data_IF_882273829372
#
_entry.id   IF_882273829372
#
_cell.length_a   1.000
_cell.length_b   1.000
_cell.length_c   1.000
_cell.angle_alpha   90.00
_cell.angle_beta   90.00
_cell.angle_gamma   90.00
#
_symmetry.space_group_name_H-M   'P 1'
#
loop_
_entity.id
_entity.type
_entity.pdbx_description
1 polymer ?
#
# COMPACT_ATOMS: atom_id res chain seq x y z
N UNK A 1 -14.93 19.11 17.54
CA UNK A 1 -12.87 18.95 18.16
C UNK A 1 -12.77 19.73 16.92
N UNK A 2 -11.13 20.14 17.00
CA UNK A 2 -10.61 20.93 15.78
C UNK A 2 -10.10 20.40 15.45
N UNK A 3 -9.80 20.58 13.73
CA UNK A 3 -9.08 20.05 12.64
C UNK A 3 -7.30 20.16 13.13
N UNK A 4 -6.58 19.09 13.26
CA UNK A 4 -5.06 18.76 13.47
C UNK A 4 -4.37 19.79 12.67
N UNK A 5 -3.57 20.74 13.32
CA UNK A 5 -2.55 21.60 12.17
C UNK A 5 -1.65 20.98 11.44
N UNK A 6 -1.58 20.07 11.35
CA UNK A 6 -0.25 18.74 10.58
C UNK A 6 -1.60 18.53 9.33
N UNK A 7 -2.39 17.49 9.95
CA UNK A 7 -3.67 17.78 8.97
C UNK A 7 -4.08 18.46 7.94
N UNK A 8 -4.38 19.48 8.53
CA UNK A 8 -4.75 21.17 7.90
C UNK A 8 -3.75 21.33 6.95
N UNK A 9 -2.24 21.41 7.66
CA UNK A 9 -0.78 21.91 6.60
C UNK A 9 -1.03 21.12 5.31
N UNK A 10 -1.40 19.41 5.55
CA UNK A 10 -1.38 18.51 4.64
C UNK A 10 -2.37 18.87 3.84
N UNK A 11 -3.18 18.85 3.77
CA UNK A 11 -4.64 19.23 3.53
C UNK A 11 -4.70 20.22 2.30
N UNK A 12 -3.83 21.71 2.27
CA UNK A 12 -3.97 23.09 1.79
C UNK A 12 -2.86 22.65 1.10
N UNK A 13 -1.51 22.06 1.13
CA UNK A 13 -0.83 21.64 0.15
C UNK A 13 -0.92 20.46 -1.02
N UNK A 14 -2.36 19.77 -0.43
CA UNK A 14 -2.36 18.84 -1.43
C UNK A 14 -3.78 19.54 -2.54
N UNK A 15 -4.45 20.17 -1.94
CA UNK A 15 -5.59 21.41 -3.15
C UNK A 15 -4.64 21.71 -3.76
N UNK A 16 -3.33 22.27 -4.01
CA UNK A 16 -2.51 23.09 -5.11
C UNK A 16 -3.05 22.01 -5.99
N UNK A 17 -2.65 21.04 -5.86
CA UNK A 17 -2.72 19.67 -7.15
C UNK A 17 -3.80 19.39 -7.89
N UNK A 18 -3.90 20.02 -9.22
CA UNK A 18 -4.73 19.93 -10.00
C UNK A 18 -5.34 18.40 -10.27
N UNK A 19 -6.74 18.18 -10.59
CA UNK A 19 -7.26 17.16 -10.23
C UNK A 19 -6.60 15.93 -11.40
N UNK A 20 -6.44 14.69 -11.23
CA UNK A 20 -5.95 14.22 -12.89
C UNK A 20 -7.08 13.93 -13.91
N UNK A 21 -6.33 13.98 -15.27
CA UNK A 21 -6.89 14.12 -16.18
C UNK A 21 -7.41 12.36 -16.28
N UNK A 22 -6.81 11.32 -16.06
CA UNK A 22 -8.30 10.37 -16.73
C UNK A 22 -7.67 9.45 -15.47
N UNK A 23 -8.04 7.94 -15.52
CA UNK A 23 -7.91 7.11 -14.55
C UNK A 23 -6.36 6.17 -14.73
N UNK A 24 -6.03 6.31 -15.60
CA UNK A 24 -5.18 6.07 -15.47
C UNK A 24 -3.68 7.07 -14.83
N UNK A 25 -3.52 7.90 -15.28
CA UNK A 25 -3.13 9.22 -14.60
C UNK A 25 -3.32 9.23 -12.98
N UNK A 26 -4.49 9.32 -12.75
CA UNK A 26 -4.99 8.38 -11.06
C UNK A 26 -4.30 7.76 -10.29
N UNK A 27 -4.30 6.35 -11.27
CA UNK A 27 -3.55 5.54 -10.44
C UNK A 27 -1.53 5.51 -10.60
N UNK A 28 -1.49 6.07 -11.65
CA UNK A 28 -0.07 6.62 -11.54
C UNK A 28 0.41 7.38 -9.87
N UNK A 29 -0.65 8.61 -10.83
CA UNK A 29 0.06 9.93 -9.07
C UNK A 29 -0.42 8.90 -7.98
N UNK A 30 -1.26 7.99 -7.47
CA UNK A 30 -1.60 7.30 -6.10
C UNK A 30 -0.47 6.20 -5.91
N UNK A 31 -0.02 5.51 -6.43
CA UNK A 31 0.96 4.57 -6.97
C UNK A 31 2.19 5.05 -6.19
N UNK A 32 2.79 6.34 -6.61
CA UNK A 32 3.88 6.87 -6.44
C UNK A 32 3.61 7.86 -5.09
N UNK A 33 2.55 8.54 -4.90
CA UNK A 33 2.08 9.43 -3.75
C UNK A 33 1.71 8.78 -2.52
N UNK A 34 1.41 7.73 -2.56
CA UNK A 34 0.81 6.82 -1.50
C UNK A 34 2.18 6.34 -0.45
N UNK A 35 3.30 5.79 -1.62
CA UNK A 35 4.40 4.94 -1.13
C UNK A 35 5.51 6.50 -0.45
N UNK A 36 5.17 7.76 -0.93
CA UNK A 36 5.92 8.78 -0.09
C UNK A 36 5.38 9.05 0.96
N UNK A 37 4.21 8.76 1.54
CA UNK A 37 3.52 9.08 2.63
C UNK A 37 3.59 7.81 3.72
N UNK A 38 4.24 6.98 2.98
CA UNK A 38 4.19 5.33 4.01
C UNK A 38 5.58 5.43 5.50
N UNK A 39 6.28 6.71 5.39
CA UNK A 39 7.46 6.65 6.00
C UNK A 39 8.27 5.47 5.88
N UNK A 40 8.77 5.65 6.50
CA UNK A 40 10.20 4.34 6.57
C UNK A 40 9.55 3.13 7.10
N UNK A 41 9.79 2.35 6.38
CA UNK A 41 9.54 1.05 6.47
C UNK A 41 9.75 0.18 7.32
N UNK A 42 8.80 -0.01 8.20
CA UNK A 42 8.76 -1.15 9.74
C UNK A 42 9.79 -2.15 9.33
N UNK A 43 10.58 -2.65 10.24
CA UNK A 43 11.13 -3.88 10.47
C UNK A 43 9.90 -5.22 10.26
N UNK A 44 10.10 -5.72 9.54
CA UNK A 44 9.67 -7.17 8.95
C UNK A 44 10.26 -7.96 8.93
N UNK A 45 9.53 -9.49 8.89
CA UNK A 45 10.21 -10.94 9.03
C UNK A 45 10.40 -11.22 7.67
N UNK A 46 10.10 -10.64 6.40
CA UNK A 46 10.28 -10.19 5.14
C UNK A 46 8.80 -10.43 4.03
N UNK A 47 8.87 -10.04 3.35
CA UNK A 47 7.81 -9.87 2.27
C UNK A 47 7.46 -10.89 1.42
N UNK A 48 6.55 -12.17 0.52
CA UNK A 48 6.66 -13.03 -0.13
C UNK A 48 5.25 -12.57 -0.78
N UNK A 49 5.50 -12.83 -2.43
CA UNK A 49 4.66 -12.60 -2.92
C UNK A 49 4.47 -13.71 -3.94
N UNK A 50 2.95 -14.22 -3.72
CA UNK A 50 2.02 -15.16 -4.34
C UNK A 50 1.58 -14.72 -5.58
N UNK A 51 1.04 -16.22 -6.39
CA UNK A 51 -0.24 -15.82 -7.39
C UNK A 51 -1.61 -16.93 -7.01
N UNK A 52 -2.43 -16.85 -7.16
CA UNK A 52 -3.50 -17.33 -6.59
C UNK A 52 -4.30 -17.84 -7.74
N UNK A 53 -4.97 -18.59 -7.75
CA UNK A 53 -6.19 -19.37 -9.05
C UNK A 53 -7.72 -19.01 -8.26
N UNK A 54 -8.36 -17.91 -8.45
CA UNK A 54 -9.67 -18.33 -8.13
C UNK A 54 -10.29 -18.93 -8.48
N UNK A 55 -11.59 -19.71 -7.64
CA UNK A 55 -12.57 -20.26 -7.97
C UNK A 55 -13.27 -20.26 -9.39
N UNK A 56 -13.35 -18.84 -10.21
CA UNK A 56 -13.69 -18.40 -11.53
C UNK A 56 -12.44 -18.53 -12.36
N UNK A 57 -11.55 -18.32 -11.99
CA UNK A 57 -10.25 -19.04 -13.09
C UNK A 57 -9.62 -18.10 -13.00
N UNK A 58 -10.03 -16.74 -12.07
CA UNK A 58 -8.72 -15.35 -12.49
C UNK A 58 -7.58 -16.00 -11.43
N UNK A 59 -6.37 -15.08 -11.76
CA UNK A 59 -5.21 -14.91 -11.05
C UNK A 59 -5.41 -13.76 -10.34
N UNK A 60 -5.12 -14.03 -8.86
CA UNK A 60 -5.06 -12.80 -8.14
C UNK A 60 -3.34 -12.78 -7.42
N UNK A 61 -3.12 -11.47 -7.79
CA UNK A 61 -1.94 -11.36 -7.06
C UNK A 61 -1.96 -10.85 -5.26
N UNK A 62 -1.39 -11.78 -4.97
CA UNK A 62 -0.48 -11.55 -3.20
C UNK A 62 0.32 -11.14 -2.77
N UNK A 63 0.54 -10.84 -1.67
CA UNK A 63 1.28 -10.17 -1.05
C UNK A 63 1.63 -10.08 0.76
N UNK A 64 2.33 -11.34 0.82
CA UNK A 64 2.00 -11.65 2.65
C UNK A 64 3.19 -11.20 3.22
N UNK A 65 3.16 -10.32 4.21
CA UNK A 65 4.11 -9.93 5.19
C UNK A 65 4.43 -10.32 6.28
N UNK A 66 5.58 -10.87 6.49
CA UNK A 66 5.77 -11.33 7.30
C UNK A 66 6.25 -10.86 8.88
N UNK A 67 5.64 -10.71 10.37
CA UNK A 67 6.23 -10.29 11.17
C UNK A 67 7.37 -10.24 11.55
N UNK A 68 8.48 -9.19 12.23
CA UNK A 68 9.88 -9.60 12.58
C UNK A 68 9.78 -10.55 13.86
N UNK A 69 10.94 -11.90 13.61
CA UNK A 69 11.12 -12.60 14.68
C UNK A 69 10.27 -13.71 14.08
N UNK A 70 9.03 -14.29 13.53
CA UNK A 70 8.77 -15.27 12.30
C UNK A 70 9.81 -16.08 12.15
N UNK A 71 10.26 -17.44 12.68
CA UNK A 71 10.68 -18.59 12.08
C UNK A 71 10.20 -19.29 11.03
N UNK A 72 10.36 -19.14 9.89
CA UNK A 72 9.21 -19.69 8.67
C UNK A 72 9.43 -21.18 8.58
N UNK A 73 9.18 -22.06 9.76
CA UNK A 73 9.38 -23.24 10.12
C UNK A 73 7.71 -24.21 10.15
N UNK A 74 6.75 -22.87 9.75
CA UNK A 74 5.65 -23.53 10.24
C UNK A 74 4.79 -22.70 8.62
N UNK A 75 5.18 -22.89 7.64
CA UNK A 75 4.49 -22.68 5.99
C UNK A 75 3.81 -23.91 5.70
N UNK A 76 2.42 -23.79 5.91
CA UNK A 76 1.42 -24.66 4.48
C UNK A 76 0.38 -23.31 4.42
N UNK A 77 0.38 -22.76 3.05
CA UNK A 77 -0.51 -22.49 2.64
C UNK A 77 -1.64 -23.53 2.03
N UNK A 78 -3.17 -23.97 2.82
CA UNK A 78 -3.85 -24.80 2.72
C UNK A 78 -4.67 -24.37 0.99
#
# INVERSE_FOLDING_TARGET
>A
MPLDERIAAFLTASAAVPPPASLAAMRAATETGLRQLQGEAEPSGGVRDYTVVTADGHRMALRAYLPAGENGANAQPA
#
